data_IF_031875250025
#
_entry.id   IF_031875250025
#
_cell.length_a   1.000
_cell.length_b   1.000
_cell.length_c   1.000
_cell.angle_alpha   90.00
_cell.angle_beta   90.00
_cell.angle_gamma   90.00
#
_symmetry.space_group_name_H-M   'P 1'
#
loop_
_entity.id
_entity.type
_entity.pdbx_description
1 polymer ?
#
# COMPACT_ATOMS: atom_id res chain seq x y z
N UNK A 1 2.68 -13.59 -1.10
CA UNK A 1 3.74 -12.73 -2.03
C UNK A 1 5.23 -13.54 -1.49
N UNK A 2 5.59 -14.46 -2.39
CA UNK A 2 7.28 -14.81 -2.35
C UNK A 2 8.50 -13.80 -2.97
N UNK A 3 9.68 -13.61 -2.29
CA UNK A 3 10.30 -12.52 -2.49
C UNK A 3 10.79 -12.54 -4.22
N UNK A 4 10.25 -13.58 -4.83
CA UNK A 4 10.72 -14.16 -6.04
C UNK A 4 9.67 -12.95 -6.84
N UNK A 5 7.97 -13.36 -6.33
CA UNK A 5 6.97 -12.55 -7.17
C UNK A 5 6.96 -11.45 -6.81
N UNK A 6 7.51 -10.55 -5.43
CA UNK A 6 7.76 -8.98 -5.38
C UNK A 6 8.36 -8.77 -6.16
N UNK A 7 9.74 -9.42 -6.54
CA UNK A 7 10.87 -8.86 -7.55
C UNK A 7 10.22 -8.59 -8.86
N UNK A 8 9.23 -9.56 -9.48
CA UNK A 8 9.00 -9.90 -10.59
C UNK A 8 8.00 -8.86 -10.64
N UNK A 9 7.16 -8.26 -9.65
CA UNK A 9 5.79 -7.24 -9.69
C UNK A 9 7.53 -5.68 -10.12
N UNK A 10 7.94 -5.57 -8.90
CA UNK A 10 8.86 -4.06 -8.61
C UNK A 10 9.74 -4.07 -10.08
N UNK A 11 9.89 -5.24 -11.27
CA UNK A 11 10.88 -5.18 -12.02
C UNK A 11 9.64 -4.97 -13.09
N UNK A 12 8.43 -5.29 -13.27
CA UNK A 12 7.63 -5.20 -13.85
C UNK A 12 6.93 -3.42 -13.80
N UNK A 13 6.75 -3.17 -12.83
CA UNK A 13 6.33 -1.60 -12.30
C UNK A 13 7.51 -0.49 -12.73
N UNK A 14 8.71 -0.95 -12.29
CA UNK A 14 10.00 0.39 -13.11
C UNK A 14 9.94 0.36 -14.39
N UNK A 15 9.79 -1.05 -15.81
CA UNK A 15 9.93 -1.04 -16.85
C UNK A 15 8.84 -0.13 -17.48
N UNK A 16 7.92 -0.36 -16.98
CA UNK A 16 6.31 0.38 -17.59
C UNK A 16 5.37 0.92 -16.56
N UNK A 17 5.98 1.46 -15.91
CA UNK A 17 5.05 2.41 -14.85
C UNK A 17 4.09 1.97 -13.91
N UNK A 18 3.66 2.69 -13.73
CA UNK A 18 1.92 2.60 -12.67
C UNK A 18 0.92 2.86 -13.91
N UNK A 19 1.15 3.27 -15.28
CA UNK A 19 -0.29 3.58 -15.79
C UNK A 19 -0.40 2.53 -16.44
N UNK A 20 0.00 1.14 -16.69
CA UNK A 20 -0.62 -0.21 -17.10
C UNK A 20 -1.99 -0.99 -16.59
N UNK A 21 -2.24 -1.57 -17.65
CA UNK A 21 -3.31 -2.43 -16.83
C UNK A 21 -3.13 -3.64 -15.93
N UNK A 22 -3.43 -3.64 -14.68
CA UNK A 22 -3.72 -4.67 -13.54
C UNK A 22 -4.05 -5.73 -13.92
N UNK A 23 -5.09 -5.72 -15.25
CA UNK A 23 -5.75 -6.86 -15.51
C UNK A 23 -4.71 -8.06 -16.37
N UNK A 24 -4.06 -7.07 -17.13
CA UNK A 24 -2.83 -7.89 -17.91
C UNK A 24 -1.41 -7.83 -17.60
N UNK A 25 -1.35 -7.21 -16.48
CA UNK A 25 -0.09 -7.14 -15.72
C UNK A 25 0.22 -8.51 -15.02
N UNK A 26 -0.40 -9.07 -14.48
CA UNK A 26 -0.05 -10.57 -13.65
C UNK A 26 0.77 -11.18 -15.13
N UNK A 27 -0.15 -11.96 -16.05
CA UNK A 27 0.37 -12.63 -17.20
C UNK A 27 1.87 -12.37 -17.73
N UNK A 28 1.81 -10.79 -17.80
CA UNK A 28 3.10 -9.94 -18.32
C UNK A 28 4.23 -9.90 -17.96
N UNK A 29 4.00 -9.84 -16.52
CA UNK A 29 4.95 -10.23 -15.17
C UNK A 29 5.34 -11.78 -14.90
N UNK A 30 4.73 -12.33 -15.31
CA UNK A 30 4.76 -13.83 -15.49
C UNK A 30 4.10 -14.07 -14.08
N UNK A 31 3.36 -13.38 -13.79
CA UNK A 31 2.81 -13.94 -12.48
C UNK A 31 1.57 -14.68 -12.14
N UNK A 32 1.40 -15.98 -11.39
CA UNK A 32 0.53 -16.41 -10.96
C UNK A 32 -0.83 -16.00 -9.89
N UNK A 33 -0.44 -14.80 -10.41
CA UNK A 33 -1.98 -13.86 -9.58
C UNK A 33 -2.91 -12.72 -10.35
N UNK A 34 -3.75 -12.32 -9.77
CA UNK A 34 -4.85 -11.42 -10.57
C UNK A 34 -4.52 -10.24 -10.29
N UNK A 35 -4.89 -9.54 -11.41
CA UNK A 35 -4.73 -7.97 -11.03
C UNK A 35 -5.16 -7.24 -9.66
N UNK A 36 -6.27 -7.91 -9.28
CA UNK A 36 -6.49 -7.24 -7.98
C UNK A 36 -5.28 -7.47 -6.90
N UNK A 37 -4.79 -8.26 -6.83
CA UNK A 37 -3.83 -8.78 -5.86
C UNK A 37 -2.45 -8.26 -6.31
N UNK A 38 -1.90 -8.16 -7.87
CA UNK A 38 -0.69 -6.93 -7.64
C UNK A 38 -1.08 -5.95 -7.17
N UNK A 39 -2.32 -5.35 -7.46
CA UNK A 39 -2.14 -3.69 -7.22
C UNK A 39 -2.73 -3.20 -5.67
N UNK A 40 -3.03 -4.36 -5.01
CA UNK A 40 -2.90 -4.62 -4.08
C UNK A 40 -1.61 -4.39 -3.14
N UNK A 41 -0.62 -5.46 -3.57
CA UNK A 41 0.66 -5.81 -3.25
C UNK A 41 1.50 -4.50 -3.63
N UNK A 42 1.31 -4.30 -4.78
CA UNK A 42 2.45 -2.59 -4.91
C UNK A 42 2.32 -1.65 -4.24
N UNK A 43 0.69 -1.32 -4.12
CA UNK A 43 -0.05 0.17 -3.13
C UNK A 43 0.21 0.10 -1.95
N UNK A 44 0.32 -1.32 -1.10
CA UNK A 44 0.41 -1.00 0.13
C UNK A 44 2.04 -1.93 0.89
N UNK A 45 2.28 -2.69 -0.15
CA UNK A 45 3.92 -2.96 0.04
C UNK A 45 5.18 -2.54 -0.68
N UNK A 46 4.86 -2.64 -2.23
CA UNK A 46 6.02 -2.30 -2.81
C UNK A 46 6.41 -0.97 -3.02
N UNK A 47 5.64 -0.45 -3.24
CA UNK A 47 5.57 1.27 -3.90
C UNK A 47 6.97 1.61 -3.48
N UNK A 48 7.75 2.87 -3.49
CA UNK A 48 9.03 2.80 -2.90
C UNK A 48 8.67 4.09 -1.91
N UNK A 49 7.82 4.43 -1.96
CA UNK A 49 7.78 5.63 -1.01
C UNK A 49 6.73 5.00 0.22
N UNK A 50 6.33 4.19 0.45
CA UNK A 50 5.76 3.59 1.50
C UNK A 50 6.70 2.85 2.72
N UNK A 51 6.63 3.51 3.74
CA UNK A 51 7.08 3.35 5.17
C UNK A 51 6.84 2.11 5.82
N UNK A 52 7.63 1.31 6.15
CA UNK A 52 7.34 -0.45 6.75
C UNK A 52 7.59 -0.05 8.39
N UNK A 53 7.10 -0.89 9.24
CA UNK A 53 7.35 -0.74 11.06
C UNK A 53 6.49 -0.08 11.52
N UNK A 54 6.34 -0.30 12.59
CA UNK A 54 5.77 0.66 13.75
C UNK A 54 5.00 1.96 13.37
N UNK A 55 3.98 2.42 13.71
CA UNK A 55 3.76 4.05 13.98
C UNK A 55 4.58 4.97 14.97
N UNK A 56 5.13 6.35 14.73
CA UNK A 56 5.89 6.96 16.14
C UNK A 56 4.66 7.24 16.83
N UNK A 57 5.05 8.01 17.73
CA UNK A 57 3.99 8.84 18.68
C UNK A 57 3.36 9.53 18.60
N UNK A 58 3.94 10.56 17.49
CA UNK A 58 3.09 11.71 16.41
C UNK A 58 2.29 11.20 15.33
N UNK A 59 2.93 10.39 14.60
CA UNK A 59 1.83 9.92 13.60
C UNK A 59 0.74 9.11 14.34
N UNK A 60 0.39 8.58 15.62
CA UNK A 60 -0.22 8.04 16.72
C UNK A 60 -1.11 9.24 17.44
N UNK A 61 -0.78 10.13 17.64
CA UNK A 61 -1.61 11.67 17.67
C UNK A 61 -2.74 11.84 16.64
N UNK A 62 -1.56 12.11 15.03
CA UNK A 62 -2.72 12.43 14.52
C UNK A 62 -3.62 11.35 14.06
N UNK A 63 -3.44 10.13 14.05
CA UNK A 63 -3.98 9.22 13.80
C UNK A 63 -5.09 9.56 15.25
N UNK A 64 -5.23 9.40 15.98
CA UNK A 64 -5.98 9.24 17.11
C UNK A 64 -6.79 10.78 16.74
N UNK A 65 -6.01 12.10 16.67
CA UNK A 65 -7.17 13.40 16.75
C UNK A 65 -8.45 12.96 15.26
N UNK A 66 -7.50 12.44 14.07
CA UNK A 66 -8.39 12.32 13.30
C UNK A 66 -9.43 11.79 12.99
N UNK A 67 -9.12 10.60 13.91
CA UNK A 67 -9.96 9.60 13.79
C UNK A 67 -11.17 9.97 14.64
N UNK A 68 -11.43 10.97 15.75
CA UNK A 68 -12.18 11.45 17.00
C UNK A 68 -13.06 12.48 15.26
N UNK A 69 -12.42 12.80 14.88
CA UNK A 69 -13.09 13.91 13.66
C UNK A 69 -13.54 13.34 13.00
N UNK A 70 -13.20 11.95 12.53
CA UNK A 70 -13.77 11.53 10.92
C UNK A 70 -14.05 10.15 10.61
N UNK A 71 -14.12 9.48 11.92
CA UNK A 71 -14.24 8.30 12.28
C UNK A 71 -13.38 7.54 11.19
N UNK A 72 -13.82 6.26 11.01
CA UNK A 72 -13.27 5.07 9.60
C UNK A 72 -12.65 5.30 8.50
N UNK A 73 -13.12 6.99 8.25
CA UNK A 73 -12.20 7.57 7.10
C UNK A 73 -10.76 7.23 6.67
N UNK A 74 -10.35 6.45 7.28
CA UNK A 74 -8.86 5.48 6.46
C UNK A 74 -8.13 6.54 5.14
N UNK A 75 -8.21 6.37 4.08
CA UNK A 75 -8.09 7.18 2.94
C UNK A 75 -7.70 8.66 3.25
N UNK A 76 -8.38 9.12 4.23
CA UNK A 76 -8.52 10.66 4.57
C UNK A 76 -7.60 10.84 5.52
N UNK A 77 -7.32 9.56 6.73
CA UNK A 77 -6.90 10.11 7.57
C UNK A 77 -5.17 9.64 7.49
N UNK A 78 -4.74 8.71 6.06
CA UNK A 78 -3.29 8.33 5.73
C UNK A 78 -3.25 9.16 5.20
N UNK A 79 -3.89 10.40 4.12
CA UNK A 79 -3.70 11.65 3.42
C UNK A 79 -3.13 12.58 4.13
N UNK A 80 -2.79 12.36 5.88
CA UNK A 80 -2.52 13.52 6.36
C UNK A 80 -1.31 12.83 6.80
N UNK A 81 -0.60 11.46 6.97
CA UNK A 81 0.21 10.86 7.45
C UNK A 81 1.18 10.46 6.14
N UNK A 82 2.73 11.26 6.01
CA UNK A 82 3.74 11.04 5.46
C UNK A 82 4.15 9.38 4.74
N UNK A 83 4.04 9.00 3.72
CA UNK A 83 4.39 7.43 3.88
C UNK A 83 3.19 6.38 4.28
N UNK A 84 2.15 6.65 4.82
CA UNK A 84 1.24 5.91 5.31
C UNK A 84 0.23 5.06 3.97
N UNK A 85 -0.02 4.24 3.91
CA UNK A 85 -1.30 4.18 3.47
C UNK A 85 -2.28 3.72 4.51
N UNK A 86 -3.81 3.68 3.56
CA UNK A 86 -5.05 3.41 4.03
C UNK A 86 -5.16 2.22 4.65
N UNK A 87 -4.27 1.32 4.35
CA UNK A 87 -4.67 0.33 4.89
C UNK A 87 -3.63 0.05 6.10
N UNK A 88 -2.82 0.40 6.27
CA UNK A 88 -1.70 0.65 7.40
C UNK A 88 -2.60 1.38 8.58
N UNK A 89 -2.56 2.38 8.63
CA UNK A 89 -3.54 3.67 9.47
C UNK A 89 -4.88 2.18 10.19
N UNK A 90 -5.72 1.65 8.89
CA UNK A 90 -6.95 1.09 9.46
C UNK A 90 -6.12 -0.27 10.18
N UNK A 91 -4.63 -0.94 9.92
CA UNK A 91 -4.49 -1.95 10.53
C UNK A 91 -3.94 -2.06 11.81
N UNK A 92 -3.31 -0.50 11.71
CA UNK A 92 -2.65 -0.19 13.25
C UNK A 92 -4.04 -0.10 14.37
N UNK A 93 -5.10 0.64 14.04
CA UNK A 93 -5.88 1.04 14.63
C UNK A 93 -6.31 -0.53 15.67
N UNK A 94 -6.92 -1.28 14.24
CA UNK A 94 -7.63 -2.46 14.94
C UNK A 94 -7.04 -3.45 15.27
N UNK A 95 -4.99 -3.49 15.66
CA UNK A 95 -4.21 -4.33 16.27
C UNK A 95 -4.18 -4.17 17.92
#
# INVERSE_FOLDING_TARGET
>A
WSPEEDDALRDYMQRHGNTGSWITLPNKAGLKRCGKSCRLRWLNYLRPDIRHGGFTDEEDTIIYSLYSQLGSKWSLIASQLERRTDNDVKNHWNT
#
